data_IF_630328445350
#
_entry.id   IF_630328445350
#
_cell.length_a   1.000
_cell.length_b   1.000
_cell.length_c   1.000
_cell.angle_alpha   90.00
_cell.angle_beta   90.00
_cell.angle_gamma   90.00
#
_symmetry.space_group_name_H-M   'P 1'
#
loop_
_entity.id
_entity.type
_entity.pdbx_description
1 polymer ?
#
# COMPACT_ATOMS: atom_id res chain seq x y z
N UNK A 1 -10.56 5.90 -0.39
CA UNK A 1 -11.17 6.83 0.80
C UNK A 1 -12.37 6.41 1.75
N UNK A 2 -13.12 5.36 1.11
CA UNK A 2 -14.43 4.10 1.63
C UNK A 2 -14.08 4.13 2.77
N UNK A 3 -12.91 3.61 3.21
CA UNK A 3 -12.84 3.27 4.53
C UNK A 3 -13.15 3.78 5.92
N UNK A 4 -12.01 5.13 5.49
CA UNK A 4 -11.58 5.93 6.47
C UNK A 4 -13.10 6.91 6.80
N UNK A 5 -13.99 7.15 5.63
CA UNK A 5 -15.43 7.31 5.62
C UNK A 5 -16.28 6.42 6.64
N UNK A 6 -15.87 5.57 7.16
CA UNK A 6 -16.96 4.56 7.51
C UNK A 6 -16.56 4.26 9.14
N UNK A 7 -15.61 5.22 9.40
CA UNK A 7 -15.30 5.04 10.39
C UNK A 7 -15.09 6.11 11.18
N UNK A 8 -15.47 6.49 12.75
CA UNK A 8 -15.57 7.09 14.09
C UNK A 8 -13.83 7.36 14.28
N UNK A 9 -13.08 7.61 13.30
CA UNK A 9 -11.47 7.78 13.52
C UNK A 9 -11.43 9.44 13.29
N UNK A 10 -10.62 10.23 14.46
CA UNK A 10 -10.41 11.40 14.28
C UNK A 10 -8.91 11.59 13.71
N UNK A 11 -8.60 12.20 12.24
CA UNK A 11 -6.77 12.35 12.13
C UNK A 11 -6.61 13.89 11.41
N UNK A 12 -5.10 13.77 11.91
CA UNK A 12 -4.95 15.51 11.44
C UNK A 12 -4.15 14.85 9.80
N UNK A 13 -4.23 13.80 9.34
CA UNK A 13 -3.14 13.25 8.17
C UNK A 13 -3.84 11.78 7.54
N UNK A 14 -3.75 11.33 6.66
CA UNK A 14 -3.42 10.22 5.86
C UNK A 14 -2.75 9.48 5.48
N UNK A 15 -1.52 8.57 5.72
CA UNK A 15 -0.59 7.91 4.75
C UNK A 15 -0.95 6.76 4.21
N UNK A 16 -1.14 7.17 2.93
CA UNK A 16 -1.79 5.67 2.20
C UNK A 16 -0.80 5.13 0.68
N UNK A 17 -1.01 4.32 0.29
CA UNK A 17 -0.47 3.29 -0.70
C UNK A 17 1.05 2.82 -0.33
N UNK A 18 1.12 2.71 1.36
CA UNK A 18 2.28 2.32 1.75
C UNK A 18 3.26 3.49 1.61
N UNK A 19 3.03 4.38 2.21
CA UNK A 19 3.84 6.07 2.11
C UNK A 19 3.56 6.56 0.77
N UNK A 20 3.24 6.37 -0.23
CA UNK A 20 3.46 6.95 -2.02
C UNK A 20 1.89 8.12 -2.01
N UNK A 21 1.14 7.84 -0.75
CA UNK A 21 0.46 9.23 -0.74
C UNK A 21 0.01 9.72 1.04
N UNK A 22 -0.01 11.28 1.13
CA UNK A 22 -0.12 11.91 2.54
C UNK A 22 -1.20 12.79 1.94
N UNK A 23 -2.47 12.70 2.58
CA UNK A 23 -3.82 13.58 2.71
C UNK A 23 -3.56 14.73 3.94
N UNK A 24 -4.46 15.72 3.99
CA UNK A 24 -5.11 16.09 5.14
C UNK A 24 -6.25 15.92 5.81
N UNK A 25 -6.39 16.02 6.58
CA UNK A 25 -7.73 16.38 7.72
C UNK A 25 -9.29 16.42 6.45
N UNK A 26 -8.84 16.95 5.85
CA UNK A 26 -9.95 17.08 4.64
C UNK A 26 -9.35 16.09 3.51
N UNK A 27 -9.04 15.61 3.24
CA UNK A 27 -8.48 14.51 2.49
C UNK A 27 -8.01 15.06 0.82
N UNK A 28 -7.78 16.55 1.15
CA UNK A 28 -6.68 16.90 0.10
C UNK A 28 -5.26 16.36 0.31
N UNK A 29 -4.92 16.20 -1.33
CA UNK A 29 -3.39 15.71 -1.61
C UNK A 29 -2.75 16.72 -1.23
N UNK A 30 -1.76 15.96 -0.23
CA UNK A 30 -0.82 16.73 0.37
C UNK A 30 0.62 16.87 -1.00
N UNK A 31 0.83 15.27 -0.78
CA UNK A 31 2.23 14.76 -1.39
C UNK A 31 2.02 13.64 -1.90
N UNK A 32 2.27 13.12 -3.24
CA UNK A 32 2.06 11.75 -3.73
C UNK A 32 3.51 11.22 -4.64
N UNK A 33 4.13 9.94 -4.52
CA UNK A 33 5.19 9.32 -5.15
C UNK A 33 5.14 8.74 -6.54
N UNK A 34 4.52 8.70 -7.45
CA UNK A 34 4.31 8.35 -8.97
C UNK A 34 5.48 7.50 -9.48
N UNK A 35 4.72 6.16 -10.00
CA UNK A 35 5.59 5.34 -10.02
C UNK A 35 6.07 5.94 -11.78
N UNK A 36 7.77 5.58 -11.81
CA UNK A 36 8.45 5.76 -13.06
C UNK A 36 7.26 5.33 -14.38
N UNK A 37 6.81 6.27 -15.30
CA UNK A 37 6.60 5.59 -16.48
C UNK A 37 6.56 4.58 -17.13
N UNK A 38 7.83 5.02 -17.72
CA UNK A 38 8.79 3.92 -18.22
C UNK A 38 8.58 2.84 -17.87
N UNK A 39 9.19 2.72 -16.81
CA UNK A 39 9.52 0.84 -16.06
C UNK A 39 7.71 0.76 -15.95
N UNK A 40 6.53 1.32 -15.71
CA UNK A 40 5.71 0.99 -15.49
C UNK A 40 5.26 0.27 -16.73
N UNK A 41 5.09 0.73 -17.61
CA UNK A 41 5.08 0.63 -18.93
C UNK A 41 5.52 -0.61 -19.77
N UNK A 42 6.68 -0.79 -18.53
CA UNK A 42 7.87 -1.85 -19.17
C UNK A 42 6.87 -3.26 -18.30
N UNK A 43 6.72 -3.02 -16.91
CA UNK A 43 6.21 -4.34 -16.36
C UNK A 43 4.81 -4.38 -16.50
N UNK A 44 3.69 -3.39 -16.69
CA UNK A 44 2.29 -3.95 -17.28
C UNK A 44 2.54 -4.62 -18.52
N UNK A 45 3.52 -4.67 -19.31
CA UNK A 45 3.72 -5.23 -20.42
C UNK A 45 4.67 -6.69 -20.45
N UNK A 46 4.53 -6.76 -19.58
CA UNK A 46 6.09 -8.34 -19.03
C UNK A 46 5.33 -9.34 -18.92
N UNK A 47 5.45 -10.55 -18.68
CA UNK A 47 5.31 -11.84 -18.29
C UNK A 47 4.82 -11.76 -16.94
N UNK A 48 5.38 -10.88 -16.00
CA UNK A 48 4.90 -11.02 -14.48
C UNK A 48 3.20 -10.65 -14.74
N UNK A 49 3.16 -9.30 -15.58
CA UNK A 49 2.07 -8.36 -14.98
C UNK A 49 0.96 -9.39 -15.72
N UNK A 50 1.46 -10.22 -17.27
CA UNK A 50 -0.02 -11.15 -17.64
C UNK A 50 -0.04 -12.08 -17.31
N UNK A 51 0.54 -12.69 -16.39
CA UNK A 51 0.42 -13.93 -15.39
C UNK A 51 -0.38 -13.61 -14.27
N UNK A 52 -0.24 -12.48 -14.16
CA UNK A 52 -1.27 -11.93 -12.63
C UNK A 52 -2.88 -12.34 -13.02
N UNK A 53 -3.53 -12.29 -12.14
CA UNK A 53 -4.70 -12.75 -11.96
C UNK A 53 -5.32 -10.98 -12.28
N UNK A 54 -4.92 -10.75 -11.70
CA UNK A 54 -5.39 -8.71 -12.12
C UNK A 54 -4.07 -8.08 -12.11
N UNK A 55 -4.51 -6.84 -12.52
CA UNK A 55 -3.84 -5.11 -12.51
C UNK A 55 -4.66 -4.52 -11.90
N UNK A 56 -4.58 -3.65 -10.09
CA UNK A 56 -4.93 -2.72 -9.95
C UNK A 56 -3.97 -1.61 -9.83
N UNK A 57 -4.22 -0.65 -10.41
CA UNK A 57 -4.01 0.50 -10.73
C UNK A 57 -3.92 1.25 -9.41
N UNK A 58 -3.96 2.14 -8.95
CA UNK A 58 -4.08 3.07 -7.69
C UNK A 58 -3.31 4.31 -7.95
N UNK A 59 -4.21 5.56 -7.78
CA UNK A 59 -3.63 6.63 -8.25
C UNK A 59 -4.33 7.07 -6.46
N UNK A 60 -3.99 9.12 -6.63
CA UNK A 60 -4.72 9.20 -5.43
C UNK A 60 -5.92 9.96 -5.10
N UNK A 61 -6.44 9.49 -6.28
CA UNK A 61 -8.15 9.90 -6.91
C UNK A 61 -8.93 8.62 -6.55
N UNK A 62 -8.30 7.47 -7.30
CA UNK A 62 -8.98 6.78 -8.16
C UNK A 62 -8.12 5.20 -8.08
N UNK A 63 -9.45 4.30 -7.99
CA UNK A 63 -8.98 2.81 -7.81
C UNK A 63 -8.96 2.24 -9.33
N UNK A 64 -8.69 1.83 -9.95
CA UNK A 64 -9.26 0.76 -11.49
C UNK A 64 -8.43 -0.44 -11.44
N UNK A 65 -8.86 -1.43 -11.78
CA UNK A 65 -7.97 -2.81 -12.36
C UNK A 65 -8.95 -3.16 -13.81
N UNK A 66 -7.41 -4.12 -14.12
CA UNK A 66 -7.89 -5.19 -15.51
C UNK A 66 -7.78 -6.30 -14.85
N UNK A 67 -8.16 -7.15 -15.36
CA UNK A 67 -8.87 -8.45 -14.73
C UNK A 67 -8.23 -9.42 -15.76
N UNK A 68 -7.10 -10.32 -16.06
CA UNK A 68 -6.69 -11.05 -16.56
C UNK A 68 -6.99 -12.40 -16.27
N UNK A 69 -7.81 -13.24 -14.91
CA UNK A 69 -8.51 -14.40 -14.92
C UNK A 69 -9.67 -14.24 -13.68
N UNK A 70 -10.49 -15.37 -14.17
CA UNK A 70 -11.70 -15.38 -13.60
C UNK A 70 -11.45 -15.95 -12.26
N UNK A 71 -10.16 -16.02 -11.69
CA UNK A 71 -9.54 -16.43 -10.12
C UNK A 71 -9.65 -15.09 -9.71
N UNK A 72 -9.26 -13.75 -10.50
CA UNK A 72 -9.53 -12.98 -9.40
C UNK A 72 -10.15 -12.37 -8.48
N UNK A 73 -9.51 -12.07 -7.01
CA UNK A 73 -10.35 -11.70 -5.86
C UNK A 73 -11.38 -10.13 -6.02
N UNK A 74 -10.66 -9.35 -7.23
CA UNK A 74 -11.11 -8.39 -7.46
C UNK A 74 -12.81 -8.77 -7.83
N UNK A 75 -13.01 -9.61 -8.58
CA UNK A 75 -14.10 -9.92 -9.15
C UNK A 75 -15.36 -9.73 -8.61
N UNK A 76 -15.18 -9.66 -6.78
CA UNK A 76 -16.15 -9.52 -5.76
C UNK A 76 -16.70 -8.51 -6.07
N UNK A 77 -16.02 -6.91 -6.29
CA UNK A 77 -16.51 -5.71 -6.80
C UNK A 77 -17.41 -5.17 -8.23
N UNK A 78 -17.38 -6.39 -8.76
CA UNK A 78 -18.52 -6.00 -9.89
C UNK A 78 -19.27 -7.03 -9.79
N UNK A 79 -19.46 -8.30 -9.04
CA UNK A 79 -20.20 -9.46 -9.18
C UNK A 79 -21.20 -9.10 -7.36
N UNK A 80 -20.97 -9.03 -6.90
CA UNK A 80 -21.44 -9.11 -5.29
C UNK A 80 -21.89 -8.24 -4.74
N UNK A 81 -23.37 -8.28 -4.81
CA UNK A 81 -24.35 -7.25 -4.56
C UNK A 81 -24.10 -6.38 -3.20
N UNK A 82 -23.08 -6.77 -2.18
CA UNK A 82 -22.24 -5.71 -1.18
C UNK A 82 -21.72 -4.90 -1.81
N UNK A 83 -20.73 -5.27 -2.76
CA UNK A 83 -19.97 -4.35 -3.33
C UNK A 83 -19.98 -3.38 -4.64
N UNK A 84 -20.74 -4.21 -5.64
CA UNK A 84 -20.77 -4.23 -6.91
C UNK A 84 -21.30 -2.52 -6.92
N UNK A 85 -22.36 -1.88 -6.61
CA UNK A 85 -22.45 -0.56 -6.48
C UNK A 85 -22.13 0.77 -5.72
N UNK A 86 -21.03 0.25 -5.21
CA UNK A 86 -20.14 1.50 -4.12
C UNK A 86 -19.22 2.18 -4.89
N UNK A 87 -18.76 2.02 -6.58
CA UNK A 87 -18.06 2.57 -6.75
C UNK A 87 -16.42 2.60 -6.58
N UNK A 88 -16.43 1.48 -5.69
CA UNK A 88 -14.89 1.27 -5.49
C UNK A 88 -13.57 1.31 -6.26
N UNK A 89 -13.69 0.27 -7.32
CA UNK A 89 -12.87 -0.18 -8.20
C UNK A 89 -13.67 -0.15 -9.47
N UNK A 90 -13.05 0.06 -10.44
CA UNK A 90 -14.00 -0.06 -11.66
C UNK A 90 -12.51 -0.30 -12.64
N UNK A 91 -13.37 -0.99 -14.27
CA UNK A 91 -12.42 -2.10 -15.01
C UNK A 91 -12.00 -0.78 -15.73
N UNK A 92 -10.81 -1.04 -16.09
CA UNK A 92 -10.07 -0.17 -17.57
C UNK A 92 -9.10 -1.34 -17.59
N UNK A 93 -8.39 -0.53 -19.42
CA UNK A 93 -7.27 -1.64 -19.97
C UNK A 93 -6.16 -0.75 -19.32
N UNK A 94 -5.25 -1.70 -19.57
CA UNK A 94 -3.47 -1.09 -19.41
C UNK A 94 -3.46 0.21 -20.18
N UNK A 95 -3.90 0.22 -21.28
CA UNK A 95 -3.50 1.46 -21.98
C UNK A 95 -4.19 2.56 -21.50
N UNK A 96 -5.26 2.60 -21.22
CA UNK A 96 -6.08 3.72 -20.37
C UNK A 96 -5.38 3.64 -19.15
N UNK A 97 -5.19 3.01 -18.43
CA UNK A 97 -4.61 2.93 -17.13
C UNK A 97 -2.94 3.92 -17.49
N UNK A 98 -2.52 3.76 -17.93
CA UNK A 98 -1.17 4.25 -18.62
C UNK A 98 -1.21 5.80 -18.74
N UNK A 99 -2.30 5.92 -19.84
CA UNK A 99 -2.43 7.40 -20.61
C UNK A 99 -3.72 8.61 -19.50
N UNK A 100 -3.85 8.39 -18.54
CA UNK A 100 -5.13 9.05 -17.87
C UNK A 100 -5.06 8.49 -16.24
N UNK A 101 -3.92 7.86 -15.71
CA UNK A 101 -3.59 7.78 -14.72
C UNK A 101 -2.11 8.07 -13.64
N UNK A 102 -1.98 9.28 -12.75
CA UNK A 102 -1.16 9.26 -12.32
C UNK A 102 -0.97 8.00 -11.67
N UNK A 103 -0.53 6.99 -11.99
CA UNK A 103 -0.08 5.60 -11.22
C UNK A 103 1.17 5.65 -9.87
N UNK A 104 0.53 5.58 -8.92
CA UNK A 104 1.57 5.50 -7.11
C UNK A 104 1.84 4.38 -6.37
N UNK A 105 0.94 3.44 -6.93
CA UNK A 105 0.94 1.58 -6.91
C UNK A 105 0.74 1.41 -7.71
N UNK A 106 0.06 -0.40 -8.42
CA UNK A 106 0.21 -1.51 -8.39
C UNK A 106 0.08 -2.67 -8.16
N UNK A 107 -1.05 -3.28 -7.57
CA UNK A 107 -1.25 -5.04 -6.66
C UNK A 107 -1.36 -5.58 -8.11
N UNK A 108 -0.35 -6.85 -7.94
CA UNK A 108 -0.72 -7.85 -8.51
C UNK A 108 -1.20 -8.94 -7.99
N UNK A 109 -1.54 -10.12 -7.93
CA UNK A 109 -1.98 -11.62 -7.53
C UNK A 109 -1.70 -12.50 -8.21
N UNK A 110 -1.42 -13.45 -7.47
CA UNK A 110 -1.52 -14.67 -8.31
C UNK A 110 -1.72 -16.26 -7.41
N UNK A 111 -1.66 -17.30 -8.32
CA UNK A 111 -2.17 -18.58 -7.64
C UNK A 111 -1.36 -18.97 -5.96
N UNK A 112 -0.44 -18.58 -6.28
CA UNK A 112 0.22 -19.05 -4.51
C UNK A 112 1.32 -17.97 -4.33
N UNK A 113 1.54 -17.83 -3.10
CA UNK A 113 2.53 -17.16 -2.22
C UNK A 113 3.90 -17.09 -3.12
N UNK A 114 4.31 -18.55 -3.11
CA UNK A 114 5.40 -19.28 -3.71
C UNK A 114 5.91 -18.07 -5.32
N UNK A 115 4.71 -18.35 -6.63
CA UNK A 115 4.60 -17.81 -7.00
C UNK A 115 4.84 -15.86 -7.38
N UNK A 116 3.78 -15.60 -6.66
CA UNK A 116 4.53 -13.87 -5.96
C UNK A 116 5.39 -13.49 -5.64
N UNK A 117 5.67 -14.79 -4.78
CA UNK A 117 7.33 -13.90 -4.12
C UNK A 117 8.58 -14.63 -4.94
N UNK A 118 8.22 -15.45 -6.10
CA UNK A 118 9.53 -15.36 -7.36
C UNK A 118 9.29 -14.20 -8.03
N UNK A 119 7.94 -13.36 -8.34
CA UNK A 119 8.03 -12.25 -9.48
C UNK A 119 7.98 -11.07 -8.18
N UNK A 120 8.25 -10.94 -6.97
CA UNK A 120 8.41 -9.77 -6.55
C UNK A 120 9.99 -9.72 -6.72
N UNK A 121 10.76 -10.79 -6.14
CA UNK A 121 12.23 -10.94 -6.46
C UNK A 121 12.72 -10.25 -7.83
N UNK A 122 11.90 -11.37 -8.82
CA UNK A 122 12.38 -10.21 -10.03
C UNK A 122 12.08 -9.03 -10.47
N UNK A 123 10.87 -8.74 -10.37
CA UNK A 123 10.94 -6.69 -10.28
C UNK A 123 11.26 -5.88 -9.19
N UNK A 124 12.12 -6.16 -7.85
CA UNK A 124 12.82 -5.99 -7.31
C UNK A 124 14.37 -5.67 -8.05
N UNK A 125 14.51 -6.44 -9.15
CA UNK A 125 15.69 -6.73 -9.79
C UNK A 125 15.35 -6.41 -11.12
N UNK A 126 14.76 -6.52 -11.94
CA UNK A 126 14.85 -6.57 -13.55
C UNK A 126 14.48 -4.95 -14.00
N UNK A 127 14.03 -3.98 -12.96
CA UNK A 127 13.28 -2.50 -13.55
C UNK A 127 14.41 -1.59 -13.08
N UNK A 128 15.99 -1.91 -13.23
CA UNK A 128 16.37 -0.83 -13.13
C UNK A 128 16.31 0.12 -11.48
N UNK A 129 16.23 -0.83 -10.52
CA UNK A 129 16.03 0.13 -8.94
C UNK A 129 14.96 1.25 -9.19
N UNK A 130 13.75 0.98 -10.27
CA UNK A 130 12.34 2.00 -10.06
C UNK A 130 11.32 1.90 -9.08
N UNK A 131 11.34 0.14 -8.75
CA UNK A 131 10.13 -0.09 -7.92
C UNK A 131 10.65 -0.95 -6.56
N UNK A 132 9.95 -0.75 -5.75
CA UNK A 132 10.05 -1.57 -4.34
C UNK A 132 8.79 -2.46 -4.21
N UNK A 133 8.99 -4.05 -4.68
CA UNK A 133 7.89 -4.77 -4.90
C UNK A 133 7.65 -5.34 -3.47
N UNK A 134 6.66 -5.44 -2.55
CA UNK A 134 6.43 -5.70 -1.29
C UNK A 134 5.60 -7.26 -1.20
N UNK A 135 5.49 -8.15 -0.81
CA UNK A 135 4.57 -9.26 -1.01
C UNK A 135 3.48 -8.83 0.22
N UNK A 136 2.27 -9.44 0.23
CA UNK A 136 1.07 -8.93 0.92
C UNK A 136 0.26 -10.31 0.41
N UNK A 137 0.74 -11.93 1.25
CA UNK A 137 -0.12 -12.80 1.24
C UNK A 137 0.41 -13.55 -0.35
N UNK A 138 -0.49 -13.94 -1.21
CA UNK A 138 -0.50 -14.34 -2.66
C UNK A 138 -0.46 -12.93 -3.52
N UNK A 139 -0.26 -12.04 -3.19
CA UNK A 139 -0.62 -10.53 -3.63
C UNK A 139 1.01 -10.12 -3.87
N UNK A 140 1.48 -8.66 -4.75
CA UNK A 140 2.65 -8.12 -4.69
C UNK A 140 2.01 -6.08 -5.01
N UNK A 141 2.25 -6.07 -4.02
CA UNK A 141 2.40 -4.39 -3.69
C UNK A 141 3.62 -3.80 -4.34
N UNK A 142 3.52 -2.63 -5.09
CA UNK A 142 4.40 -2.46 -5.79
C UNK A 142 4.42 -0.67 -5.82
N UNK A 143 5.00 -0.30 -4.85
CA UNK A 143 5.57 1.15 -5.36
C UNK A 143 6.86 1.57 -5.80
N UNK A 144 6.66 2.75 -6.11
CA UNK A 144 8.24 3.94 -6.20
C UNK A 144 9.67 3.16 -5.52
N UNK A 145 10.42 2.86 -5.78
CA UNK A 145 11.49 2.63 -4.88
C UNK A 145 11.87 3.79 -4.09
N UNK A 146 12.27 3.02 -2.46
CA UNK A 146 12.14 3.61 -1.60
C UNK A 146 11.02 4.13 -0.99
N UNK A 147 9.51 4.13 -1.51
CA UNK A 147 8.66 4.53 -0.89
C UNK A 147 8.32 2.98 0.11
N UNK A 148 8.30 3.45 1.85
CA UNK A 148 7.30 2.42 2.41
C UNK A 148 6.38 3.21 3.33
N UNK A 149 5.82 2.71 4.29
CA UNK A 149 5.19 3.28 5.61
C UNK A 149 6.15 4.10 6.29
N UNK A 150 7.83 3.53 6.59
CA UNK A 150 8.19 4.86 7.45
C UNK A 150 8.70 5.77 6.59
N UNK A 151 9.32 6.03 5.16
CA UNK A 151 9.27 7.01 4.59
C UNK A 151 8.18 8.28 3.87
N UNK A 152 6.73 7.61 4.11
CA UNK A 152 5.80 8.46 4.50
C UNK A 152 5.41 9.07 5.96
N UNK A 153 6.02 8.34 7.28
CA UNK A 153 6.36 9.04 8.19
C UNK A 153 6.91 10.14 8.50
N UNK A 154 8.13 9.77 7.72
CA UNK A 154 9.45 11.31 7.83
C UNK A 154 8.78 12.03 6.59
N UNK A 155 8.21 12.15 5.86
CA UNK A 155 8.14 13.00 4.92
C UNK A 155 7.00 13.99 5.95
N UNK A 156 5.87 13.17 6.18
CA UNK A 156 4.86 14.11 7.13
C UNK A 156 5.34 15.25 7.97
N UNK A 157 6.66 14.13 8.97
CA UNK A 157 7.29 15.01 10.00
C UNK A 157 7.97 16.15 9.30
N UNK A 158 8.57 15.69 8.03
CA UNK A 158 9.26 17.11 7.45
C UNK A 158 8.23 17.98 6.89
N UNK A 159 7.11 17.62 6.28
CA UNK A 159 6.32 18.37 6.14
C UNK A 159 5.61 19.67 7.13
N UNK A 160 5.72 18.95 8.22
CA UNK A 160 5.43 19.40 9.41
C UNK A 160 6.63 19.83 10.42
N UNK A 161 7.90 20.56 9.79
CA UNK A 161 8.93 20.80 10.67
C UNK A 161 8.62 21.96 11.55
N UNK A 162 7.73 22.46 11.05
CA UNK A 162 7.59 23.75 11.83
C UNK A 162 7.02 23.58 13.39
N UNK A 163 6.29 22.02 13.84
CA UNK A 163 6.22 21.76 14.72
C UNK A 163 7.26 20.65 15.34
N UNK A 164 6.79 21.11 16.79
CA UNK A 164 7.75 20.01 17.71
C UNK A 164 6.79 18.58 18.44
N UNK A 165 7.23 17.36 18.14
CA UNK A 165 7.09 16.24 18.22
C UNK A 165 7.77 15.69 19.31
N UNK A 166 7.23 15.22 20.47
CA UNK A 166 7.83 15.04 21.19
C UNK A 166 7.94 13.32 20.85
N UNK A 167 7.52 12.59 20.43
CA UNK A 167 7.99 11.27 19.86
C UNK A 167 6.80 11.00 18.97
N UNK A 168 6.88 9.81 18.20
CA UNK A 168 6.42 9.10 17.23
C UNK A 168 6.28 8.04 17.76
N UNK A 169 5.21 7.76 17.53
CA UNK A 169 4.59 5.76 17.81
C UNK A 169 3.80 5.16 16.83
N UNK A 170 4.50 4.39 16.29
CA UNK A 170 4.31 3.20 15.33
C UNK A 170 3.95 2.32 15.69
N UNK A 171 3.05 1.66 15.02
CA UNK A 171 2.46 0.05 15.65
C UNK A 171 1.77 -0.10 14.20
N UNK A 172 2.17 -1.79 14.35
CA UNK A 172 1.79 -2.34 12.91
C UNK A 172 1.65 -3.71 12.59
N UNK A 173 1.48 -5.10 11.64
CA UNK A 173 0.86 -6.21 12.15
C UNK A 173 1.21 -7.04 11.02
N UNK A 174 2.11 -6.25 9.72
CA UNK A 174 2.00 -7.11 8.83
C UNK A 174 3.27 -7.08 8.06
N UNK A 175 3.79 -7.51 7.26
CA UNK A 175 5.38 -7.07 6.48
C UNK A 175 5.76 -5.93 5.94
N UNK A 176 5.16 -5.14 5.90
CA UNK A 176 4.73 -3.46 5.20
C UNK A 176 4.91 -2.63 6.07
N UNK A 177 4.79 -2.69 7.03
CA UNK A 177 5.00 -2.22 8.92
C UNK A 177 6.32 -2.24 9.56
N UNK A 178 6.63 -3.18 8.82
CA UNK A 178 8.56 -3.77 9.56
C UNK A 178 9.12 -1.81 9.22
N UNK A 179 9.38 -1.57 8.25
CA UNK A 179 10.23 -0.63 8.18
C UNK A 179 10.07 0.63 9.25
N UNK A 180 8.64 0.81 9.43
CA UNK A 180 8.08 1.90 10.21
C UNK A 180 8.39 1.43 11.52
N UNK A 181 8.12 0.34 11.69
CA UNK A 181 8.39 -0.30 12.97
C UNK A 181 9.81 -0.80 13.68
N UNK A 182 10.64 -0.57 12.58
CA UNK A 182 12.24 -0.25 12.92
C UNK A 182 12.61 0.93 12.93
N UNK A 183 12.34 1.67 12.65
CA UNK A 183 13.08 2.95 12.22
C UNK A 183 12.24 3.72 13.10
N UNK A 184 11.28 3.77 14.04
CA UNK A 184 10.44 4.49 15.04
C UNK A 184 10.44 3.67 16.34
N UNK A 185 11.56 2.18 16.70
CA UNK A 185 11.14 1.60 17.78
C UNK A 185 9.66 1.32 18.25
N UNK A 186 9.04 1.03 17.22
CA UNK A 186 7.66 0.96 17.35
C UNK A 186 6.92 -0.28 17.43
N UNK A 187 6.00 -0.90 17.82
CA UNK A 187 4.75 -1.76 18.32
C UNK A 187 4.73 -2.53 17.57
N UNK A 188 4.12 -3.46 17.65
CA UNK A 188 3.22 -4.25 17.05
C UNK A 188 2.17 -5.24 17.91
N UNK A 189 1.35 -6.14 17.54
CA UNK A 189 0.39 -6.66 17.44
C UNK A 189 0.56 -8.38 18.21
N UNK A 190 0.08 -8.70 19.31
CA UNK A 190 0.18 -10.01 19.58
C UNK A 190 -0.76 -11.11 18.55
N UNK A 191 -1.33 -10.33 17.64
CA UNK A 191 -2.19 -10.71 16.89
C UNK A 191 -1.35 -10.67 15.28
N UNK A 192 -0.19 -9.87 15.27
CA UNK A 192 0.81 -10.00 13.99
C UNK A 192 1.27 -11.12 13.42
N UNK A 193 1.73 -10.63 12.64
CA UNK A 193 2.47 -11.45 11.28
C UNK A 193 3.98 -12.13 12.03
N UNK A 194 4.72 -12.95 12.18
CA UNK A 194 6.32 -13.18 12.62
C UNK A 194 7.26 -11.88 12.47
N UNK A 195 6.69 -11.62 11.02
CA UNK A 195 8.22 -9.95 11.06
C UNK A 195 7.58 -8.97 11.73
N UNK A 196 6.21 -9.06 11.55
CA UNK A 196 6.05 -7.44 12.56
C UNK A 196 6.48 -8.03 14.00
N UNK A 197 6.64 -8.81 14.81
CA UNK A 197 6.69 -9.24 15.83
C UNK A 197 8.16 -9.38 16.34
N UNK A 198 9.07 -9.75 15.43
CA UNK A 198 10.22 -10.09 15.32
C UNK A 198 10.77 -8.78 16.07
N UNK A 199 10.23 -7.68 15.03
CA UNK A 199 11.23 -6.49 14.94
C UNK A 199 10.69 -5.37 15.74
N UNK A 200 9.66 -5.87 17.22
CA UNK A 200 8.47 -4.97 17.83
C UNK A 200 9.22 -4.31 19.07
N UNK A 201 9.56 -3.32 19.29
CA UNK A 201 9.90 -3.43 21.16
C UNK A 201 9.09 -3.66 21.82
N UNK A 202 7.99 -3.97 22.10
CA UNK A 202 6.89 -4.59 22.49
C UNK A 202 5.57 -5.01 21.90
N UNK A 203 4.79 -5.84 22.20
CA UNK A 203 3.28 -6.18 21.74
C UNK A 203 2.09 -6.17 22.40
N UNK A 204 1.28 -5.55 21.90
CA UNK A 204 0.09 -5.21 22.97
C UNK A 204 -1.24 -5.83 22.11
N UNK A 205 -2.33 -6.31 22.42
CA UNK A 205 -3.59 -6.68 21.74
C UNK A 205 -4.28 -5.65 21.01
N UNK A 206 -4.62 -4.13 21.22
CA UNK A 206 -4.96 -3.19 20.60
C UNK A 206 -3.97 -1.86 20.42
N UNK A 207 -4.41 -1.12 18.93
CA UNK A 207 -3.58 0.08 19.05
C UNK A 207 -4.04 0.89 20.31
N UNK A 208 -5.44 0.73 21.28
CA UNK A 208 -5.66 1.31 22.10
C UNK A 208 -4.67 1.31 23.57
N UNK A 209 -4.84 -0.13 23.42
CA UNK A 209 -3.74 -0.39 24.91
C UNK A 209 -1.77 0.31 24.66
N UNK A 210 -2.11 -0.01 23.25
CA UNK A 210 -0.36 0.72 23.30
C UNK A 210 -0.44 2.02 23.46
N UNK A 211 -1.09 3.09 22.93
CA UNK A 211 -1.76 4.46 23.31
C UNK A 211 -1.62 4.97 25.08
N UNK A 212 -2.46 4.00 25.77
CA UNK A 212 -2.47 4.00 27.14
C UNK A 212 -1.53 3.90 27.81
N UNK A 213 -0.32 3.13 27.01
CA UNK A 213 0.59 3.04 28.43
C UNK A 213 1.55 4.19 27.54
N UNK A 214 1.63 4.51 26.78
CA UNK A 214 2.61 5.86 26.04
C UNK A 214 2.48 7.05 25.81
N UNK A 215 1.18 7.52 26.23
CA UNK A 215 0.77 8.68 26.22
C UNK A 215 0.38 9.37 28.25
#
# INVERSE_FOLDING_TARGET
MHEVNNQELTYDFVICNNGGTIFDKNLKLIKSFPLDKIQLEKLVHSDIAKESWHILFSSAEKMRTTINSPKSQLLKYFESEKYKNQDIIQRITVEQALSEMNVIQISLAYETEEIANNYAKRINNEFEGAFLANMNLNCIDICAKGINKAQGVKELLNLQKDKYFEQVLTIGDAQNDVPMIKEFEGYSLNSATMHAKNVATKLYDSVGEMLLDNL
#
